data_IF_220678651740
#
_entry.id   IF_220678651740
#
_cell.length_a   1.000
_cell.length_b   1.000
_cell.length_c   1.000
_cell.angle_alpha   90.00
_cell.angle_beta   90.00
_cell.angle_gamma   90.00
#
_symmetry.space_group_name_H-M   'P 1'
#
loop_
_entity.id
_entity.type
_entity.pdbx_description
1 polymer ?
#
# COMPACT_ATOMS: atom_id res chain seq x y z
N UNK A 1 -2.98 8.27 -19.04
CA UNK A 1 -2.23 8.49 -18.23
C UNK A 1 -2.66 7.41 -17.26
N UNK A 2 -2.52 6.58 -16.80
CA UNK A 2 -3.06 5.60 -16.00
C UNK A 2 -2.50 6.28 -14.47
N UNK A 3 -3.52 6.34 -13.94
CA UNK A 3 -4.11 7.13 -12.26
C UNK A 3 -4.23 6.64 -10.93
N UNK A 4 -3.10 6.71 -9.98
CA UNK A 4 -3.50 6.25 -8.90
C UNK A 4 -4.40 7.13 -7.55
N UNK A 5 -5.09 6.99 -6.79
CA UNK A 5 -5.02 7.43 -5.35
C UNK A 5 -4.03 6.32 -4.78
N UNK A 6 -3.45 6.46 -3.57
CA UNK A 6 -2.85 6.12 -2.45
C UNK A 6 -3.13 6.28 -1.10
N UNK A 7 -3.16 5.47 -0.61
CA UNK A 7 -3.82 5.45 0.98
C UNK A 7 -2.62 5.19 1.83
N UNK A 8 -2.65 6.39 3.19
CA UNK A 8 -1.55 6.28 4.25
C UNK A 8 -1.99 6.31 5.41
N UNK A 9 -0.76 5.99 6.32
CA UNK A 9 -1.47 6.00 8.14
C UNK A 9 -0.04 6.75 8.78
N UNK A 10 0.80 6.96 8.04
CA UNK A 10 2.40 7.06 9.05
C UNK A 10 2.95 8.00 7.88
N UNK A 11 4.35 7.86 8.25
CA UNK A 11 5.68 8.88 7.24
C UNK A 11 5.33 8.75 6.05
N UNK A 12 4.74 7.34 5.21
CA UNK A 12 4.80 7.64 3.72
C UNK A 12 6.06 7.49 3.27
N UNK A 13 7.32 6.52 3.70
CA UNK A 13 8.49 6.43 2.76
C UNK A 13 7.68 5.40 1.71
N UNK A 14 6.76 4.70 1.28
CA UNK A 14 6.53 3.80 0.43
C UNK A 14 5.66 4.84 -0.74
N UNK A 15 4.86 5.97 0.20
CA UNK A 15 4.42 6.72 -0.85
C UNK A 15 5.05 8.12 -1.79
N UNK A 16 6.72 8.18 -0.46
CA UNK A 16 7.86 9.02 -1.25
C UNK A 16 8.42 8.51 -2.16
N UNK A 17 8.48 7.37 -2.60
CA UNK A 17 9.05 6.92 -3.42
C UNK A 17 8.17 6.44 -5.02
N UNK A 18 6.82 5.83 -4.41
CA UNK A 18 5.91 6.23 -5.75
C UNK A 18 5.72 7.52 -6.68
N UNK A 19 5.82 8.87 -5.76
CA UNK A 19 5.51 10.07 -5.83
C UNK A 19 7.05 10.66 -6.80
N UNK A 20 8.34 9.99 -6.77
CA UNK A 20 9.32 10.57 -7.10
C UNK A 20 9.23 10.00 -7.91
N UNK A 21 8.96 8.55 -8.18
CA UNK A 21 8.96 8.09 -9.60
C UNK A 21 7.97 8.34 -10.43
N UNK A 22 6.61 8.90 -10.05
CA UNK A 22 5.76 9.57 -10.85
C UNK A 22 6.08 10.88 -11.80
N UNK A 23 7.33 11.66 -10.65
CA UNK A 23 7.63 12.86 -11.43
C UNK A 23 8.27 13.00 -12.25
N UNK A 24 8.80 11.20 -12.73
CA UNK A 24 9.47 11.18 -14.28
C UNK A 24 8.36 11.13 -15.34
N UNK A 25 8.83 12.43 -16.25
CA UNK A 25 7.69 12.42 -17.93
C UNK A 25 8.03 10.90 -18.20
N UNK A 26 8.49 9.95 -17.74
CA UNK A 26 9.25 8.40 -18.55
C UNK A 26 8.48 7.41 -17.47
N UNK A 27 7.84 7.85 -16.35
CA UNK A 27 6.66 7.21 -15.43
C UNK A 27 5.78 6.98 -15.96
N UNK A 28 4.27 6.01 -16.25
CA UNK A 28 3.71 5.60 -17.12
C UNK A 28 2.23 6.11 -16.05
N UNK A 29 2.39 6.72 -14.99
CA UNK A 29 1.57 6.73 -13.99
C UNK A 29 1.19 7.56 -13.21
N UNK A 30 0.58 8.49 -12.57
CA UNK A 30 0.58 9.63 -11.57
C UNK A 30 -0.25 9.79 -10.64
N UNK A 31 -0.02 10.36 -9.18
CA UNK A 31 -1.20 9.93 -8.11
C UNK A 31 -1.57 11.24 -8.32
N UNK A 32 -2.85 10.93 -8.24
CA UNK A 32 -4.47 11.93 -8.03
C UNK A 32 -4.25 12.71 -7.16
N UNK A 33 -4.50 11.66 -5.69
CA UNK A 33 -4.49 12.29 -4.45
C UNK A 33 -3.84 11.18 -3.50
N UNK A 34 -3.83 11.63 -2.36
CA UNK A 34 -3.07 10.74 -1.20
C UNK A 34 -4.24 11.33 -0.15
N UNK A 35 -4.74 9.77 0.45
CA UNK A 35 -5.75 9.57 1.26
C UNK A 35 -5.18 9.01 3.19
N UNK A 36 -5.59 9.82 3.84
CA UNK A 36 -5.20 9.57 4.85
C UNK A 36 -6.30 8.82 6.35
N UNK A 37 -6.29 8.13 6.91
CA UNK A 37 -6.97 7.65 8.28
C UNK A 37 -6.87 8.79 9.37
N UNK A 38 -5.56 10.36 9.29
CA UNK A 38 -5.33 9.96 10.52
C UNK A 38 -4.51 11.61 9.92
N UNK A 39 -4.08 12.54 11.08
CA UNK A 39 -3.27 13.71 10.37
C UNK A 39 -2.08 12.61 10.26
N UNK A 40 -1.30 12.86 9.47
CA UNK A 40 0.15 11.81 8.98
C UNK A 40 0.98 12.77 8.30
N UNK A 41 2.46 12.27 8.73
CA UNK A 41 3.61 13.39 8.35
C UNK A 41 3.83 12.92 6.59
N UNK A 42 3.43 11.50 6.23
CA UNK A 42 3.47 11.66 4.35
C UNK A 42 2.70 12.10 3.80
N UNK A 43 1.38 12.95 4.20
CA UNK A 43 0.73 13.73 3.54
C UNK A 43 1.92 14.99 3.13
N UNK A 44 2.56 15.70 3.61
CA UNK A 44 4.04 16.84 3.35
C UNK A 44 4.51 16.38 2.00
N UNK A 45 4.60 14.99 1.74
CA UNK A 45 5.09 14.18 0.70
C UNK A 45 4.10 14.51 -0.74
N UNK A 46 3.25 14.50 -0.59
CA UNK A 46 1.78 15.03 -1.48
C UNK A 46 2.20 16.38 -2.13
N UNK A 47 2.05 17.28 -0.43
CA UNK A 47 1.78 18.51 -1.24
C UNK A 47 2.95 18.77 -1.44
N UNK A 48 4.28 18.17 -1.47
CA UNK A 48 5.45 18.42 -2.29
C UNK A 48 5.60 18.79 -3.73
N UNK A 49 4.80 17.61 -4.00
CA UNK A 49 4.51 16.86 -5.48
C UNK A 49 3.07 17.49 -5.67
N UNK A 50 2.64 18.67 -5.26
CA UNK A 50 1.63 19.49 -5.89
C UNK A 50 0.28 18.62 -5.81
N UNK A 51 0.57 17.46 -5.24
CA UNK A 51 -0.97 16.54 -4.95
C UNK A 51 -1.53 16.48 -4.19
N UNK A 52 -3.26 16.54 -4.73
CA UNK A 52 -4.44 16.80 -3.47
C UNK A 52 -4.33 15.91 -2.39
N UNK A 53 -4.40 15.52 -1.19
CA UNK A 53 -4.85 15.32 -0.14
C UNK A 53 -6.23 15.37 0.46
N UNK A 54 -6.53 14.32 1.38
CA UNK A 54 -7.75 14.22 1.92
C UNK A 54 -7.57 13.13 3.09
N UNK A 55 -8.17 13.61 4.48
CA UNK A 55 -8.26 13.23 5.63
C UNK A 55 -9.51 12.73 6.48
N UNK A 56 -9.51 11.44 6.23
CA UNK A 56 -10.85 10.91 7.12
C UNK A 56 -10.55 9.93 8.24
N UNK A 57 -10.42 10.61 9.46
CA UNK A 57 -10.62 9.90 10.50
C UNK A 57 -11.50 9.21 10.75
N UNK A 58 -12.02 7.69 11.37
CA UNK A 58 -12.65 7.13 11.15
C UNK A 58 -13.66 7.60 12.51
N UNK A 59 -13.10 7.62 13.87
CA UNK A 59 -13.84 8.34 15.17
C UNK A 59 -14.54 9.90 14.70
N UNK A 60 -14.16 10.25 13.66
CA UNK A 60 -15.17 11.81 13.33
C UNK A 60 -16.66 11.61 12.80
N UNK A 61 -17.00 9.91 12.32
CA UNK A 61 -18.04 10.11 11.83
C UNK A 61 -18.33 8.81 13.00
N UNK A 62 -20.09 9.15 12.92
CA UNK A 62 -20.91 8.15 14.36
C UNK A 62 -21.26 7.28 13.46
N UNK A 63 -20.98 6.13 12.14
CA UNK A 63 -20.84 5.07 12.03
C UNK A 63 -19.54 4.45 11.21
N UNK A 64 -19.18 3.34 11.13
CA UNK A 64 -18.46 2.75 10.07
C UNK A 64 -18.70 2.92 8.74
N UNK A 65 -19.72 2.73 8.60
CA UNK A 65 -20.44 2.84 7.20
C UNK A 65 -20.68 3.79 6.50
N UNK A 66 -20.69 4.99 7.60
CA UNK A 66 -20.75 6.82 7.04
C UNK A 66 -19.14 6.86 6.48
N UNK A 67 -18.23 6.47 7.18
CA UNK A 67 -16.57 6.16 6.83
C UNK A 67 -16.60 6.08 5.71
N UNK A 68 -17.01 4.37 5.73
CA UNK A 68 -16.80 3.75 4.76
C UNK A 68 -17.16 4.20 3.57
N UNK A 69 -18.27 4.81 3.04
CA UNK A 69 -19.46 5.65 2.26
C UNK A 69 -18.51 6.80 1.78
N UNK A 70 -18.34 7.49 2.51
CA UNK A 70 -16.75 8.82 2.13
C UNK A 70 -15.79 8.68 1.77
N UNK A 71 -15.50 7.66 2.52
CA UNK A 71 -14.48 7.15 1.75
C UNK A 71 -13.79 6.41 0.53
N UNK A 72 -14.42 5.57 0.28
CA UNK A 72 -15.27 5.20 -1.27
C UNK A 72 -15.30 6.46 -2.32
N UNK A 73 -16.04 7.32 -1.49
CA UNK A 73 -16.62 8.38 -3.05
C UNK A 73 -15.07 8.80 -3.08
N UNK A 74 -14.70 9.71 -1.68
CA UNK A 74 -13.36 10.39 -1.99
C UNK A 74 -12.56 10.05 -2.71
N UNK A 75 -11.99 8.26 -2.87
CA UNK A 75 -11.59 7.59 -3.52
C UNK A 75 -12.12 7.76 -5.22
N UNK A 76 -12.90 7.24 -5.44
CA UNK A 76 -13.59 7.35 -6.86
C UNK A 76 -13.77 8.75 -7.09
N UNK A 77 -13.77 10.16 -6.98
CA UNK A 77 -13.72 11.08 -7.26
C UNK A 77 -12.21 11.52 -8.33
N UNK A 78 -11.61 10.86 -7.70
CA UNK A 78 -10.29 11.39 -8.39
C UNK A 78 -10.19 9.92 -9.93
N UNK A 79 -11.06 9.30 -9.52
CA UNK A 79 -11.12 8.12 -10.76
C UNK A 79 -9.72 7.09 -11.07
N UNK A 80 -9.86 6.65 -9.93
CA UNK A 80 -8.51 6.08 -10.11
C UNK A 80 -8.47 4.71 -11.10
N UNK A 81 -7.34 4.36 -11.72
CA UNK A 81 -7.10 3.34 -11.97
C UNK A 81 -6.71 2.07 -11.50
N UNK A 82 -6.08 2.60 -9.89
CA UNK A 82 -5.30 1.96 -9.09
C UNK A 82 -5.54 2.64 -7.68
N UNK A 83 -5.76 1.41 -6.59
CA UNK A 83 -5.50 2.12 -5.42
C UNK A 83 -4.15 1.66 -4.55
N UNK A 84 -3.53 2.35 -4.26
CA UNK A 84 -2.31 1.69 -3.14
C UNK A 84 -2.27 1.61 -2.00
N UNK A 85 -2.29 0.69 -1.18
CA UNK A 85 -2.18 1.11 0.10
C UNK A 85 -0.75 1.06 0.71
N UNK A 86 -0.20 2.16 0.92
CA UNK A 86 1.33 2.85 1.01
C UNK A 86 1.49 2.84 2.60
N UNK A 87 1.14 1.39 3.36
CA UNK A 87 0.92 2.01 4.68
C UNK A 87 0.27 2.53 5.47
N UNK A 88 -0.90 2.09 4.89
CA UNK A 88 -2.51 2.32 5.07
C UNK A 88 -2.70 1.22 6.50
N UNK A 89 -2.69 1.41 8.07
CA UNK A 89 -2.91 0.79 9.10
C UNK A 89 -4.55 0.30 9.21
N UNK A 90 -5.08 0.37 8.25
CA UNK A 90 -6.50 -0.06 8.56
C UNK A 90 -7.24 -1.37 7.49
N UNK A 91 -7.52 -1.95 8.09
CA UNK A 91 -8.84 -3.04 7.14
C UNK A 91 -9.61 -1.84 6.53
N UNK A 92 -9.78 -2.08 5.39
CA UNK A 92 -10.83 -1.22 4.30
C UNK A 92 -11.91 -1.91 4.58
N UNK A 93 -13.08 -1.24 4.56
CA UNK A 93 -14.75 -1.87 4.89
C UNK A 93 -14.87 -2.64 3.74
N UNK A 94 -15.69 -3.72 4.07
CA UNK A 94 -16.41 -4.89 2.60
C UNK A 94 -16.70 -3.99 1.95
N UNK A 95 -17.67 -2.78 1.60
CA UNK A 95 -18.09 -1.69 0.89
C UNK A 95 -17.06 -1.51 -0.02
N UNK A 96 -15.46 -0.91 0.80
CA UNK A 96 -14.87 -0.10 -0.10
C UNK A 96 -14.44 -1.42 -1.11
N UNK A 97 -13.75 -2.67 -0.59
CA UNK A 97 -13.11 -3.50 -0.96
C UNK A 97 -13.91 -4.18 -2.60
N UNK A 98 -15.00 -4.46 -2.46
CA UNK A 98 -16.19 -4.56 -3.49
C UNK A 98 -16.25 -4.11 -4.22
N UNK A 99 -16.31 -2.74 -4.22
CA UNK A 99 -16.33 -1.35 -5.12
C UNK A 99 -15.41 -1.22 -5.75
N UNK A 100 -14.14 -1.80 -5.36
CA UNK A 100 -12.93 -1.37 -5.96
C UNK A 100 -12.05 -2.76 -6.25
N UNK A 101 -13.34 -3.78 -6.39
CA UNK A 101 -12.13 -5.26 -6.43
C UNK A 101 -11.71 -5.19 -7.76
N UNK A 102 -10.27 -5.94 -7.77
CA UNK A 102 -9.00 -6.04 -8.27
C UNK A 102 -8.43 -4.80 -8.58
N UNK A 103 -8.84 -3.38 -7.99
CA UNK A 103 -7.95 -2.34 -8.03
C UNK A 103 -7.43 -1.66 -7.07
N UNK A 104 -7.25 -2.56 -6.00
CA UNK A 104 -6.93 -2.19 -4.51
C UNK A 104 -5.23 -3.22 -4.62
N UNK A 105 -4.00 -2.56 -4.19
CA UNK A 105 -2.70 -3.50 -3.76
C UNK A 105 -2.47 -3.02 -2.45
N UNK A 106 -1.48 -3.70 -2.09
CA UNK A 106 -1.05 -3.49 -0.74
C UNK A 106 0.29 -4.16 -0.93
N UNK A 107 1.11 -3.68 -0.14
CA UNK A 107 2.80 -3.71 0.35
C UNK A 107 2.86 -4.38 1.60
N UNK A 108 2.98 -5.51 1.85
CA UNK A 108 3.04 -6.02 3.36
C UNK A 108 4.69 -6.62 3.56
N UNK A 109 5.24 -6.30 4.67
CA UNK A 109 6.71 -6.42 5.08
C UNK A 109 7.04 -8.04 5.67
N UNK A 110 6.48 -8.89 4.78
CA UNK A 110 6.58 -10.42 5.14
C UNK A 110 6.16 -11.24 3.65
N UNK A 111 6.80 -12.47 3.78
CA UNK A 111 6.95 -13.36 2.73
C UNK A 111 5.27 -13.78 2.76
N UNK A 112 4.11 -13.56 2.42
CA UNK A 112 2.98 -13.54 2.86
C UNK A 112 2.78 -15.52 2.13
N UNK A 113 2.13 -16.41 2.57
CA UNK A 113 0.92 -15.92 3.83
C UNK A 113 1.75 -16.11 5.33
N UNK A 114 3.05 -16.23 5.38
CA UNK A 114 3.88 -16.12 6.96
C UNK A 114 3.84 -14.47 7.19
N UNK A 115 3.36 -14.14 8.58
CA UNK A 115 3.56 -13.26 9.25
C UNK A 115 2.42 -11.96 8.51
N UNK A 116 1.10 -12.50 8.95
CA UNK A 116 0.30 -11.60 8.38
C UNK A 116 -0.68 -10.33 9.32
N UNK A 117 -0.62 -9.10 9.26
CA UNK A 117 -1.33 -8.43 9.62
C UNK A 117 -0.14 -7.31 10.45
N UNK A 118 -0.82 -6.22 11.08
CA UNK A 118 0.62 -5.31 11.92
C UNK A 118 1.74 -5.75 12.16
N UNK A 119 2.16 -6.51 12.98
CA UNK A 119 3.04 -7.01 13.10
C UNK A 119 5.22 -7.69 12.94
N UNK A 120 4.50 -7.88 11.31
CA UNK A 120 4.91 -8.90 10.64
C UNK A 120 6.42 -8.67 11.10
N UNK A 121 6.68 -7.78 11.04
CA UNK A 121 8.71 -7.71 11.05
C UNK A 121 8.77 -8.41 12.64
N UNK A 122 8.08 -7.99 13.46
CA UNK A 122 8.52 -8.66 14.82
C UNK A 122 8.39 -9.92 15.33
N UNK A 123 7.42 -10.60 14.20
CA UNK A 123 6.66 -11.76 14.48
C UNK A 123 7.87 -12.31 13.73
N UNK A 124 8.35 -12.33 12.69
CA UNK A 124 9.38 -13.21 11.82
C UNK A 124 11.01 -12.93 12.83
N UNK A 125 11.40 -11.53 13.52
CA UNK A 125 12.05 -12.28 14.52
C UNK A 125 11.98 -12.74 15.57
N UNK A 126 10.75 -13.22 16.35
CA UNK A 126 10.22 -13.65 17.33
C UNK A 126 9.95 -15.22 16.84
N UNK A 127 10.07 -15.63 15.41
CA UNK A 127 10.01 -17.00 15.54
C UNK A 127 11.36 -17.57 14.75
N UNK A 128 12.05 -16.35 14.66
CA UNK A 128 13.75 -16.84 14.50
C UNK A 128 14.07 -17.93 13.17
N UNK A 129 12.75 -17.05 12.28
CA UNK A 129 13.24 -17.54 10.86
C UNK A 129 14.43 -16.75 10.44
N UNK A 130 15.55 -17.46 9.04
CA UNK A 130 16.72 -16.53 8.49
C UNK A 130 16.19 -15.98 7.50
N UNK A 131 14.80 -15.70 6.78
CA UNK A 131 14.39 -15.05 5.83
C UNK A 131 12.95 -14.44 6.07
N UNK A 132 12.93 -13.11 6.03
CA UNK A 132 11.50 -12.65 5.49
C UNK A 132 11.51 -11.99 4.39
N UNK A 133 10.66 -11.00 3.65
CA UNK A 133 10.81 -9.82 2.64
C UNK A 133 9.54 -9.34 2.78
N UNK A 134 9.42 -8.71 1.24
CA UNK A 134 7.94 -7.92 0.85
C UNK A 134 6.92 -8.73 0.37
N UNK A 135 5.65 -8.49 0.13
CA UNK A 135 4.92 -8.42 -0.40
C UNK A 135 4.27 -7.63 -1.19
N UNK A 136 3.50 -7.78 -2.82
CA UNK A 136 2.85 -6.51 -2.72
C UNK A 136 1.99 -7.72 -3.42
N UNK A 137 0.68 -7.58 -3.11
CA UNK A 137 -0.74 -8.91 -3.55
C UNK A 137 -1.83 -7.48 -3.62
N UNK A 138 -2.71 -8.64 -4.24
CA UNK A 138 -4.17 -7.75 -4.30
C UNK A 138 -4.89 -7.68 -2.52
N UNK A 139 -6.00 -6.91 -2.75
CA UNK A 139 -6.59 -6.74 -1.77
C UNK A 139 -8.30 -7.84 -1.53
N UNK A 140 -8.39 -8.26 -0.59
CA UNK A 140 -9.80 -8.89 -0.35
C UNK A 140 -9.82 -8.50 0.96
N UNK A 141 -11.36 -9.27 0.68
CA UNK A 141 -12.08 -8.90 2.34
C UNK A 141 -10.93 -9.79 3.56
N UNK A 142 -10.25 -10.07 3.53
CA UNK A 142 -9.64 -10.81 4.73
C UNK A 142 -8.56 -9.98 5.31
N UNK A 143 -7.87 -10.03 5.89
CA UNK A 143 -6.16 -9.40 6.19
C UNK A 143 -5.12 -10.21 5.76
N UNK A 144 -4.56 -9.68 4.73
CA UNK A 144 -3.30 -9.86 3.87
C UNK A 144 -3.22 -11.22 2.97
N UNK A 145 -4.82 -11.72 2.87
CA UNK A 145 -4.99 -12.85 2.29
C UNK A 145 -5.39 -12.96 0.91
N UNK A 146 -5.12 -11.79 0.16
CA UNK A 146 -5.70 -11.70 -1.64
C UNK A 146 -4.18 -12.06 -1.92
N UNK A 147 -4.44 -12.23 -3.34
CA UNK A 147 -3.77 -12.77 -4.21
C UNK A 147 -2.33 -12.29 -4.72
N UNK A 148 -1.20 -12.93 -4.48
CA UNK A 148 0.53 -12.85 -4.52
C UNK A 148 0.44 -12.15 -6.02
N UNK A 149 0.91 -10.68 -5.73
CA UNK A 149 1.42 -9.97 -7.19
C UNK A 149 2.76 -10.73 -7.40
N UNK A 150 3.84 -10.07 -6.44
CA UNK A 150 5.43 -10.03 -6.48
C UNK A 150 5.70 -10.38 -5.04
N UNK A 151 6.72 -11.19 -5.24
CA UNK A 151 7.52 -11.37 -3.63
C UNK A 151 9.18 -11.09 -4.12
N UNK A 152 9.42 -10.65 -2.37
CA UNK A 152 10.94 -10.62 -2.80
C UNK A 152 11.42 -10.99 -1.07
N UNK A 153 12.48 -11.88 -1.45
CA UNK A 153 13.14 -12.31 -0.19
C UNK A 153 14.13 -11.81 0.81
N UNK A 154 14.63 -11.47 1.78
CA UNK A 154 15.51 -10.62 2.20
C UNK A 154 16.09 -11.38 3.64
N UNK A 155 17.40 -11.90 3.45
CA UNK A 155 18.10 -12.27 4.89
C UNK A 155 17.77 -11.57 5.90
N UNK A 156 17.78 -12.43 6.74
CA UNK A 156 17.10 -11.90 8.18
C UNK A 156 19.17 -12.02 8.97
N UNK A 157 20.03 -11.04 8.53
CA UNK A 157 21.37 -10.88 9.34
C UNK A 157 20.94 -10.92 10.93
N UNK A 158 22.22 -12.03 11.42
CA UNK A 158 22.09 -12.58 12.56
C UNK A 158 22.39 -11.44 13.81
N UNK A 159 21.36 -11.12 14.94
CA UNK A 159 21.73 -10.42 15.78
C UNK A 159 20.61 -8.78 15.59
N UNK A 160 20.10 -8.72 14.27
CA UNK A 160 19.90 -7.52 13.56
C UNK A 160 18.58 -7.38 14.24
N UNK A 161 18.47 -5.80 15.27
CA UNK A 161 17.31 -5.38 16.20
C UNK A 161 15.98 -5.17 15.07
N UNK A 162 14.76 -5.45 15.64
CA UNK A 162 13.55 -4.66 14.74
C UNK A 162 13.93 -3.57 13.96
N UNK A 163 14.20 -2.41 14.12
CA UNK A 163 14.07 -0.88 13.72
C UNK A 163 15.39 -1.43 12.86
N UNK A 164 16.16 -1.93 12.23
CA UNK A 164 17.28 -2.30 11.30
C UNK A 164 16.76 -3.11 10.24
N UNK A 165 16.01 -4.48 10.56
CA UNK A 165 15.16 -5.02 9.64
C UNK A 165 13.75 -4.29 9.18
N UNK A 166 13.56 -3.57 9.96
CA UNK A 166 12.58 -3.10 9.09
C UNK A 166 12.32 -1.93 8.33
N UNK A 167 14.07 -1.27 8.29
CA UNK A 167 14.63 -0.75 7.43
C UNK A 167 15.21 -1.12 6.22
N UNK A 168 15.92 -2.27 6.38
CA UNK A 168 15.73 -3.42 5.05
C UNK A 168 15.07 -3.22 4.22
N UNK A 169 13.90 -3.95 4.92
CA UNK A 169 12.45 -4.79 4.49
C UNK A 169 11.98 -3.41 3.61
N UNK A 170 11.86 -1.97 4.41
CA UNK A 170 10.92 -0.45 3.64
C UNK A 170 11.66 -0.15 1.99
N UNK A 171 13.56 -0.57 2.18
CA UNK A 171 13.79 -0.60 0.55
C UNK A 171 13.57 -1.04 0.18
N UNK A 172 13.48 -2.80 0.02
CA UNK A 172 13.00 -3.38 -1.23
C UNK A 172 11.29 -2.77 -1.18
N UNK A 173 10.65 -2.92 -0.24
CA UNK A 173 9.53 -2.20 -0.31
C UNK A 173 9.30 -0.98 -1.67
N UNK A 174 9.53 -0.30 -1.11
CA UNK A 174 10.23 1.03 -2.10
C UNK A 174 10.49 0.98 -3.36
N UNK A 175 11.35 -0.03 -3.97
CA UNK A 175 11.51 -0.04 -5.34
C UNK A 175 10.87 -1.44 -5.77
N UNK A 176 10.38 -1.97 -4.66
CA UNK A 176 9.44 -3.44 -5.49
C UNK A 176 7.68 -2.63 -6.00
N UNK A 177 7.46 -2.09 -4.72
CA UNK A 177 5.94 -1.53 -4.90
C UNK A 177 6.14 -0.42 -6.26
N UNK A 178 7.19 0.69 -6.36
CA UNK A 178 7.36 0.94 -7.89
C UNK A 178 7.14 0.38 -9.21
N UNK A 179 8.23 -0.73 -9.18
CA UNK A 179 8.36 -1.45 -10.13
C UNK A 179 6.62 -2.29 -10.83
N UNK A 180 6.00 -2.51 -9.67
CA UNK A 180 4.80 -3.33 -9.62
C UNK A 180 3.99 -2.23 -10.57
N UNK A 181 3.50 -1.30 -9.73
CA UNK A 181 2.90 0.14 -10.19
C UNK A 181 3.35 0.06 -11.94
N UNK A 182 4.56 0.35 -11.81
CA UNK A 182 4.92 0.39 -13.10
C UNK A 182 4.61 -0.64 -14.40
N UNK A 183 3.98 -1.78 -13.98
CA UNK A 183 4.21 -3.06 -14.88
C UNK A 183 2.66 -3.08 -15.10
N UNK A 184 2.37 -2.90 -14.46
CA UNK A 184 0.30 -2.61 -14.11
C UNK A 184 0.36 -1.56 -15.04
N UNK A 185 0.50 -0.30 -14.78
CA UNK A 185 0.48 0.67 -15.84
C UNK A 185 1.00 0.78 -17.35
N UNK A 186 1.55 -0.18 -17.59
CA UNK A 186 2.53 -0.51 -19.10
C UNK A 186 1.73 -1.95 -19.65
N UNK A 187 0.34 -2.20 -18.78
CA UNK A 187 -0.46 -3.70 -18.89
C UNK A 187 0.54 -4.94 -19.22
N UNK A 188 1.86 -4.31 -18.47
CA UNK A 188 2.37 -5.80 -18.54
C UNK A 188 1.83 -7.05 -17.29
N UNK A 189 1.10 -6.68 -16.62
CA UNK A 189 0.72 -7.20 -15.45
C UNK A 189 -0.78 -6.91 -15.12
N UNK A 190 -1.45 -8.36 -15.90
CA UNK A 190 -3.04 -8.07 -15.76
C UNK A 190 -3.49 -8.48 -14.16
N UNK A 191 -4.19 -7.55 -13.41
CA UNK A 191 -4.61 -7.84 -12.28
C UNK A 191 -5.76 -8.99 -12.32
N UNK A 192 -6.61 -8.70 -13.60
CA UNK A 192 -8.27 -9.17 -13.56
C UNK A 192 -7.43 -10.89 -13.72
N UNK A 193 -6.10 -11.28 -14.25
CA UNK A 193 -5.65 -12.54 -14.38
C UNK A 193 -5.74 -13.06 -12.75
N UNK A 194 -5.25 -12.30 -11.86
CA UNK A 194 -5.44 -13.28 -10.37
C UNK A 194 -6.67 -13.29 -9.80
N UNK A 195 -7.76 -12.54 -10.51
CA UNK A 195 -8.73 -12.56 -9.61
C UNK A 195 -10.14 -13.86 -9.73
N UNK A 196 -9.58 -14.76 -11.12
CA UNK A 196 -10.08 -15.89 -11.22
C UNK A 196 -10.61 -17.31 -10.53
#
# INVERSE_FOLDING_TARGET
MFTIVALISGSGSNLRALLEACDSPLYPATVRAVGADRPAGGLEHAELFGVSTFVLEPAKFSSKEQWADLLLHSIQYHKPDLVVLAGFMRILPATVVKALAGKIINIHPSLLPAFPGAHAVRDALAAGVAVTGATVHLVDEGVDTGPVIRQTEIAIPAGISEPELHSLIKEVEKNQLVEVVREIAEGRLNLSELTK
#
